data_IF_872085414496
#
_entry.id   IF_872085414496
#
_cell.length_a   1.000
_cell.length_b   1.000
_cell.length_c   1.000
_cell.angle_alpha   90.00
_cell.angle_beta   90.00
_cell.angle_gamma   90.00
#
_symmetry.space_group_name_H-M   'P 1'
#
loop_
_entity.id
_entity.type
_entity.pdbx_description
1 polymer ?
#
# COMPACT_ATOMS: atom_id res chain seq x y z
N UNK A 1 -28.19 34.16 -44.10
CA UNK A 1 -28.52 34.32 -42.77
C UNK A 1 -29.43 33.26 -42.39
N UNK A 2 -30.39 32.84 -43.48
CA UNK A 2 -31.02 31.60 -42.65
C UNK A 2 -29.90 30.29 -42.63
N UNK A 3 -29.34 30.05 -43.40
CA UNK A 3 -28.48 28.70 -43.35
C UNK A 3 -27.67 28.68 -42.19
N UNK A 4 -27.49 29.45 -41.56
CA UNK A 4 -26.70 29.51 -40.45
C UNK A 4 -27.71 29.41 -38.85
N UNK A 5 -28.92 29.38 -39.13
CA UNK A 5 -29.69 29.24 -38.10
C UNK A 5 -30.35 27.70 -38.18
N UNK A 6 -30.42 26.39 -39.58
CA UNK A 6 -30.19 24.93 -38.96
C UNK A 6 -29.27 24.65 -39.07
N UNK A 7 -28.12 25.09 -39.06
CA UNK A 7 -26.70 24.25 -38.13
C UNK A 7 -27.02 24.09 -36.58
N UNK A 8 -27.70 25.07 -36.39
CA UNK A 8 -27.91 25.12 -34.78
C UNK A 8 -28.61 23.74 -34.03
N UNK A 9 -29.59 24.24 -35.01
CA UNK A 9 -31.10 23.07 -34.47
C UNK A 9 -30.79 21.60 -34.43
N UNK A 10 -29.67 21.57 -35.79
CA UNK A 10 -29.30 19.99 -35.89
C UNK A 10 -28.46 19.43 -35.02
N UNK A 11 -27.73 20.07 -34.05
CA UNK A 11 -26.82 20.11 -33.32
C UNK A 11 -27.82 19.36 -31.96
N UNK A 12 -29.22 20.18 -31.55
CA UNK A 12 -30.22 20.22 -30.40
C UNK A 12 -30.85 19.48 -30.90
N UNK A 13 -31.40 18.71 -31.31
CA UNK A 13 -32.28 17.53 -31.52
C UNK A 13 -31.72 16.26 -31.63
N UNK A 14 -30.14 15.99 -31.84
CA UNK A 14 -29.44 14.39 -31.18
C UNK A 14 -29.11 13.90 -30.16
N UNK A 15 -30.15 13.79 -29.22
CA UNK A 15 -29.38 13.15 -28.02
C UNK A 15 -28.15 11.97 -28.04
N UNK A 16 -27.88 12.03 -29.02
CA UNK A 16 -26.87 10.86 -29.19
C UNK A 16 -25.05 11.35 -28.69
N UNK A 17 -24.95 12.73 -29.36
CA UNK A 17 -24.12 13.84 -29.37
C UNK A 17 -23.71 14.37 -27.75
N UNK A 18 -24.57 14.22 -26.90
CA UNK A 18 -24.25 14.84 -25.12
C UNK A 18 -23.09 13.66 -25.02
N UNK A 19 -23.64 12.50 -25.30
CA UNK A 19 -23.06 11.25 -24.89
C UNK A 19 -21.64 10.29 -25.46
N UNK A 20 -20.86 11.82 -25.99
CA UNK A 20 -19.84 11.36 -26.30
C UNK A 20 -18.43 10.76 -25.40
N UNK A 21 -18.59 9.63 -24.65
CA UNK A 21 -17.62 8.99 -23.59
C UNK A 21 -16.59 9.79 -23.89
N UNK A 22 -15.53 10.75 -23.02
CA UNK A 22 -14.60 11.57 -23.29
C UNK A 22 -13.55 9.96 -23.12
N UNK A 23 -13.12 10.55 -24.92
CA UNK A 23 -12.30 9.89 -25.84
C UNK A 23 -11.14 9.44 -24.30
N UNK A 24 -10.59 8.08 -24.51
CA UNK A 24 -9.43 7.69 -23.96
C UNK A 24 -8.01 8.59 -23.58
N UNK A 25 -8.39 9.46 -22.48
CA UNK A 25 -6.88 10.20 -22.59
C UNK A 25 -6.02 9.67 -21.78
N UNK A 26 -5.21 10.04 -22.18
CA UNK A 26 -3.44 9.11 -21.71
C UNK A 26 -3.40 9.09 -20.18
N UNK A 27 -4.25 9.70 -20.11
CA UNK A 27 -4.35 10.23 -17.94
C UNK A 27 -5.16 8.81 -17.12
N UNK A 28 -6.07 8.12 -17.79
CA UNK A 28 -7.12 7.04 -17.39
C UNK A 28 -6.19 5.85 -17.63
N UNK A 29 -5.37 5.83 -18.78
CA UNK A 29 -3.95 4.81 -19.26
C UNK A 29 -2.86 4.68 -18.11
N UNK A 30 -2.81 6.26 -17.84
CA UNK A 30 -1.38 6.42 -16.83
C UNK A 30 -1.95 5.70 -15.55
N UNK A 31 -3.30 6.24 -14.98
CA UNK A 31 -3.58 5.53 -13.94
C UNK A 31 -4.01 3.68 -13.69
N UNK A 32 -4.40 3.53 -15.05
CA UNK A 32 -4.49 2.29 -15.03
C UNK A 32 -3.71 1.04 -15.30
N UNK A 33 -2.59 2.16 -15.96
CA UNK A 33 -1.14 1.40 -15.57
C UNK A 33 -0.48 1.36 -14.15
N UNK A 34 -0.55 2.59 -13.70
CA UNK A 34 -0.13 2.59 -11.87
C UNK A 34 -1.13 1.91 -11.48
N UNK A 35 -2.30 0.79 -11.40
CA UNK A 35 -3.19 0.20 -11.05
C UNK A 35 -2.86 -0.90 -11.29
N UNK A 36 -2.58 -1.38 -12.63
CA UNK A 36 -1.81 -2.79 -13.30
C UNK A 36 -0.91 -2.93 -12.86
N UNK A 37 0.10 -1.96 -12.79
CA UNK A 37 1.27 -1.94 -12.14
C UNK A 37 1.22 -2.64 -10.41
N UNK A 38 0.21 -2.37 -9.86
CA UNK A 38 0.39 -2.77 -8.91
C UNK A 38 0.30 -4.59 -8.65
N UNK A 39 1.35 -4.77 -8.76
CA UNK A 39 1.36 -6.51 -8.73
C UNK A 39 1.32 -6.84 -7.42
N UNK A 40 -0.10 -7.25 -7.57
CA UNK A 40 -0.87 -7.92 -6.31
C UNK A 40 -0.50 -9.12 -4.99
N UNK A 41 0.78 -9.78 -5.90
CA UNK A 41 1.31 -11.16 -5.27
C UNK A 41 2.58 -10.66 -5.04
N UNK A 42 3.16 -9.46 -4.26
CA UNK A 42 4.51 -9.25 -3.50
C UNK A 42 4.10 -9.88 -2.02
N UNK A 43 5.45 -10.36 -2.11
CA UNK A 43 5.43 -11.30 -0.50
C UNK A 43 6.89 -11.16 0.20
N UNK A 44 6.78 -10.99 1.11
CA UNK A 44 7.84 -9.95 2.38
C UNK A 44 7.95 -11.83 3.13
N UNK A 45 9.53 -11.96 3.10
CA UNK A 45 9.74 -12.89 4.32
C UNK A 45 10.52 -12.34 4.94
N UNK A 46 10.21 -12.02 6.40
CA UNK A 46 11.22 -11.40 7.67
C UNK A 46 11.84 -12.46 8.52
N UNK A 47 13.22 -12.43 8.25
CA UNK A 47 13.99 -13.87 9.41
C UNK A 47 14.79 -13.04 10.64
N UNK A 48 14.49 -13.06 11.66
CA UNK A 48 15.18 -13.25 12.70
C UNK A 48 16.01 -14.45 13.49
N UNK A 49 17.09 -14.48 13.47
CA UNK A 49 18.19 -15.57 13.33
C UNK A 49 18.98 -15.56 14.86
N UNK A 50 18.76 -14.82 15.85
CA UNK A 50 19.53 -14.55 16.49
C UNK A 50 18.41 -14.53 18.21
N UNK A 51 18.84 -15.02 18.98
CA UNK A 51 18.03 -15.85 20.11
C UNK A 51 19.14 -14.84 21.64
N UNK A 52 17.50 -14.50 22.81
CA UNK A 52 18.54 -14.13 23.72
C UNK A 52 18.20 -12.77 23.72
N UNK A 53 17.86 -11.97 24.82
CA UNK A 53 17.79 -10.47 25.88
C UNK A 53 19.26 -9.80 24.96
N UNK A 54 20.29 -10.24 24.62
CA UNK A 54 21.58 -9.07 24.35
C UNK A 54 21.25 -9.09 22.71
N UNK A 55 20.23 -9.83 22.52
CA UNK A 55 19.99 -9.74 20.70
C UNK A 55 18.90 -8.76 20.54
N UNK A 56 18.31 -8.31 21.42
CA UNK A 56 17.00 -7.47 21.33
C UNK A 56 17.00 -6.84 20.51
N UNK A 57 18.27 -5.88 19.73
CA UNK A 57 17.93 -4.95 18.82
C UNK A 57 17.52 -5.73 17.46
N UNK A 58 18.39 -6.71 17.01
CA UNK A 58 18.13 -7.66 16.29
C UNK A 58 16.48 -7.70 15.87
N UNK A 59 15.51 -8.30 17.14
CA UNK A 59 14.29 -8.34 17.07
C UNK A 59 13.65 -7.19 16.52
N UNK A 60 13.84 -6.33 17.06
CA UNK A 60 13.70 -4.67 17.21
C UNK A 60 13.72 -4.48 15.74
N UNK A 61 15.02 -4.69 15.37
CA UNK A 61 15.05 -3.93 13.95
C UNK A 61 14.10 -4.73 12.62
N UNK A 62 13.90 -5.84 13.11
CA UNK A 62 12.83 -6.98 12.33
C UNK A 62 11.18 -6.19 11.86
N UNK A 63 11.24 -5.94 13.62
CA UNK A 63 9.86 -5.53 13.67
C UNK A 63 9.80 -4.15 13.35
N UNK A 64 10.59 -3.54 13.12
CA UNK A 64 10.75 -1.96 12.52
C UNK A 64 10.35 -2.25 11.09
N UNK A 65 11.29 -2.84 10.06
CA UNK A 65 11.01 -3.47 8.79
C UNK A 65 9.37 -3.63 8.48
N UNK A 66 9.18 -4.79 9.36
CA UNK A 66 7.82 -5.23 9.49
C UNK A 66 7.04 -4.10 9.18
N UNK A 67 6.36 -3.27 10.16
CA UNK A 67 5.74 -2.08 10.61
C UNK A 67 5.79 -1.01 9.16
N UNK A 68 6.93 -0.78 8.68
CA UNK A 68 7.41 -0.21 7.21
C UNK A 68 6.91 -1.01 6.43
N UNK A 69 7.06 -2.52 6.14
CA UNK A 69 6.42 -3.11 5.34
C UNK A 69 4.71 -3.05 5.10
N UNK A 70 3.75 -3.10 6.28
CA UNK A 70 2.11 -2.99 7.02
C UNK A 70 2.17 -1.73 6.06
N UNK A 71 3.02 0.26 6.65
CA UNK A 71 2.66 0.90 5.66
C UNK A 71 2.71 1.18 3.96
N UNK A 72 3.41 0.51 3.50
CA UNK A 72 3.88 0.47 1.93
C UNK A 72 2.57 -0.49 1.40
N UNK A 73 1.91 -1.08 1.97
CA UNK A 73 0.39 -1.36 1.91
C UNK A 73 0.91 -3.28 1.45
N UNK A 74 1.41 -3.53 1.62
CA UNK A 74 1.77 -5.23 2.04
C UNK A 74 0.93 -5.70 2.70
N UNK A 75 -0.37 -6.89 2.73
CA UNK A 75 -0.99 -7.36 4.13
C UNK A 75 -0.57 -8.51 4.50
N UNK A 76 -1.22 -8.32 5.61
CA UNK A 76 -0.69 -9.35 6.59
C UNK A 76 -0.19 -10.92 5.99
N UNK A 77 -1.55 -11.34 5.18
CA UNK A 77 -1.47 -12.61 4.74
C UNK A 77 -0.10 -12.98 3.75
N UNK A 78 0.73 -12.03 3.56
CA UNK A 78 1.76 -11.97 2.45
C UNK A 78 3.22 -11.87 3.26
N UNK A 79 3.01 -11.80 4.38
CA UNK A 79 4.72 -11.49 5.21
C UNK A 79 4.14 -12.71 6.30
N UNK A 80 5.18 -13.37 5.98
CA UNK A 80 5.87 -14.58 6.73
C UNK A 80 7.29 -13.76 7.55
N UNK A 81 6.65 -13.43 8.88
CA UNK A 81 7.43 -13.19 9.77
C UNK A 81 8.18 -14.33 10.81
N UNK A 82 9.25 -14.75 10.53
CA UNK A 82 10.20 -15.70 12.18
C UNK A 82 10.78 -15.03 12.99
N UNK A 83 10.77 -15.25 13.86
CA UNK A 83 11.43 -14.63 15.04
C UNK A 83 12.28 -15.95 16.07
N UNK A 84 13.15 -15.73 16.17
CA UNK A 84 13.27 -17.06 16.74
C UNK A 84 13.45 -16.93 18.64
N UNK A 85 13.13 -15.69 19.18
CA UNK A 85 12.70 -15.67 20.37
C UNK A 85 11.52 -14.86 21.29
N UNK A 86 11.04 -15.05 22.16
CA UNK A 86 9.62 -14.37 22.37
C UNK A 86 9.95 -13.21 23.51
N UNK A 87 10.80 -11.99 23.30
CA UNK A 87 11.10 -10.69 23.37
C UNK A 87 9.88 -10.27 24.33
N UNK A 88 8.58 -10.11 23.76
CA UNK A 88 7.89 -9.33 24.53
C UNK A 88 7.27 -9.56 26.16
N UNK A 89 7.43 -11.70 25.87
CA UNK A 89 7.28 -12.22 27.43
C UNK A 89 8.83 -12.31 28.45
N UNK A 90 9.67 -11.99 27.87
CA UNK A 90 10.71 -11.71 28.69
C UNK A 90 10.64 -10.84 30.33
N UNK A 91 11.10 -11.70 31.47
CA UNK A 91 11.00 -10.63 32.43
C UNK A 91 11.70 -9.95 32.59
N UNK A 92 13.00 -9.41 32.08
CA UNK A 92 13.69 -8.45 31.84
C UNK A 92 13.37 -7.36 30.56
N UNK A 93 12.09 -7.21 30.36
CA UNK A 93 11.36 -6.28 29.19
C UNK A 93 10.29 -5.75 30.38
N UNK A 94 10.96 -4.05 30.38
CA UNK A 94 9.99 -3.48 31.16
C UNK A 94 8.65 -3.10 31.11
N UNK A 95 8.21 -3.52 29.74
CA UNK A 95 6.86 -3.46 29.24
C UNK A 95 6.36 -4.68 28.68
N UNK A 96 6.08 -5.63 29.48
CA UNK A 96 5.73 -6.65 28.97
C UNK A 96 4.55 -6.79 27.81
N UNK A 97 4.74 -7.75 27.02
CA UNK A 97 3.90 -7.83 25.65
C UNK A 97 4.30 -6.40 24.64
N UNK A 98 5.21 -5.70 24.76
CA UNK A 98 6.07 -4.64 23.99
C UNK A 98 7.29 -4.93 23.61
N UNK A 99 7.46 -5.15 22.18
CA UNK A 99 8.98 -5.12 21.80
C UNK A 99 9.78 -3.69 21.00
N UNK A 100 8.54 -2.68 20.55
CA UNK A 100 8.88 -1.78 19.77
C UNK A 100 9.14 -0.75 20.83
N UNK A 101 8.98 -0.57 22.04
CA UNK A 101 8.25 0.80 22.31
C UNK A 101 10.03 0.98 22.90
N UNK A 102 10.95 0.54 23.14
CA UNK A 102 12.15 1.00 23.34
C UNK A 102 12.64 1.88 21.59
N UNK A 103 12.24 1.48 20.50
CA UNK A 103 12.73 2.74 19.51
C UNK A 103 11.76 3.22 19.09
N UNK A 104 11.16 3.86 19.92
CA UNK A 104 9.73 4.81 19.35
C UNK A 104 10.08 5.72 20.84
N UNK A 105 11.00 5.87 22.02
CA UNK A 105 11.21 6.75 22.84
C UNK A 105 12.78 6.94 22.63
N UNK A 106 13.69 7.23 21.62
CA UNK A 106 14.56 7.42 20.94
C UNK A 106 14.43 8.46 19.72
#
# INVERSE_FOLDING_TARGET
MLVFILFISFFITNPAVAAAKPSSTNEEKIEEFFYASTHTNNWAVLVCTSRFWFNYRHVANTLSIYQSIKRLGIPDSNIILMLADNIPCNARNPHPGNTLFLLYNI
#
